data_IF_857561198633
#
_entry.id   IF_857561198633
#
_cell.length_a   1.000
_cell.length_b   1.000
_cell.length_c   1.000
_cell.angle_alpha   90.00
_cell.angle_beta   90.00
_cell.angle_gamma   90.00
#
_symmetry.space_group_name_H-M   'P 1'
#
loop_
_entity.id
_entity.type
_entity.pdbx_description
1 polymer ?
#
# COMPACT_ATOMS: atom_id res chain seq x y z
N UNK A 1 34.94 -20.74 12.40
CA UNK A 1 36.03 -20.47 11.62
C UNK A 1 35.22 -18.93 11.56
N UNK A 2 35.34 -17.61 11.77
CA UNK A 2 34.66 -16.56 11.54
C UNK A 2 35.74 -15.84 10.40
N UNK A 3 34.65 -16.13 9.07
CA UNK A 3 35.37 -15.32 7.77
C UNK A 3 34.75 -13.58 8.69
N UNK A 4 35.51 -12.91 8.96
CA UNK A 4 36.04 -11.78 9.37
C UNK A 4 35.92 -11.14 8.04
N UNK A 5 34.29 -9.96 7.59
CA UNK A 5 34.15 -9.47 6.89
C UNK A 5 35.25 -8.03 7.18
N UNK A 6 36.34 -7.95 6.08
CA UNK A 6 37.05 -6.88 6.10
C UNK A 6 36.03 -5.54 5.47
N UNK A 7 35.45 -4.72 6.10
CA UNK A 7 34.52 -3.48 6.04
C UNK A 7 35.47 -2.15 6.22
N UNK A 8 35.75 -1.84 5.88
CA UNK A 8 36.54 -0.48 5.63
C UNK A 8 35.05 1.01 6.49
N UNK A 9 35.50 1.68 7.34
CA UNK A 9 35.16 2.99 7.70
C UNK A 9 34.28 3.64 6.37
N UNK A 10 34.41 3.70 5.31
CA UNK A 10 33.67 4.49 4.77
C UNK A 10 32.91 3.34 3.58
N UNK A 11 33.23 1.71 3.53
CA UNK A 11 32.09 0.93 3.26
C UNK A 11 31.00 0.81 4.30
N UNK A 12 31.42 1.17 5.70
CA UNK A 12 30.19 0.94 6.41
C UNK A 12 29.21 2.94 6.22
N UNK A 13 29.74 3.94 6.02
CA UNK A 13 29.24 5.01 6.20
C UNK A 13 28.44 5.07 4.28
N UNK A 14 28.82 4.37 3.32
CA UNK A 14 28.33 4.25 2.44
C UNK A 14 26.97 3.40 2.78
N UNK A 15 27.18 1.98 3.15
CA UNK A 15 25.72 1.20 3.67
C UNK A 15 24.96 1.88 4.25
N UNK A 16 25.23 2.91 5.61
CA UNK A 16 24.20 3.70 6.37
C UNK A 16 23.85 4.70 4.97
N UNK A 17 24.16 5.38 4.49
CA UNK A 17 23.68 6.13 3.30
C UNK A 17 22.52 5.80 2.45
N UNK A 18 23.06 4.04 2.12
CA UNK A 18 21.93 3.38 1.38
C UNK A 18 20.65 3.06 2.56
N UNK A 19 20.97 2.89 3.21
CA UNK A 19 19.72 2.35 4.08
C UNK A 19 18.82 3.67 4.48
N UNK A 20 19.56 4.87 5.09
CA UNK A 20 18.92 6.37 5.22
C UNK A 20 18.09 6.91 3.57
N UNK A 21 18.76 6.54 2.32
CA UNK A 21 18.03 6.71 1.30
C UNK A 21 16.73 5.98 1.44
N UNK A 22 16.94 4.77 1.68
CA UNK A 22 15.71 3.94 1.58
C UNK A 22 14.41 3.78 2.68
N UNK A 23 14.79 4.41 3.46
CA UNK A 23 13.97 4.75 4.86
C UNK A 23 13.07 6.27 4.30
N UNK A 24 13.61 6.64 3.39
CA UNK A 24 12.93 8.08 2.49
C UNK A 24 11.76 7.92 1.74
N UNK A 25 10.71 7.16 1.23
CA UNK A 25 9.56 6.65 0.85
C UNK A 25 9.07 7.68 -0.31
N UNK A 26 9.33 8.65 -0.50
CA UNK A 26 9.60 9.22 -2.09
C UNK A 26 11.01 9.55 -2.33
N UNK A 27 12.29 9.80 -2.17
CA UNK A 27 13.21 9.51 -2.85
C UNK A 27 13.79 8.48 -3.35
N UNK A 28 13.86 8.87 -4.76
CA UNK A 28 14.26 7.89 -5.95
C UNK A 28 15.57 7.82 -6.21
N UNK A 29 16.38 6.90 -6.75
CA UNK A 29 17.90 6.56 -7.38
C UNK A 29 17.89 7.65 -8.31
N UNK A 30 16.97 7.77 -9.53
CA UNK A 30 16.93 8.80 -10.30
C UNK A 30 17.42 10.53 -10.03
N UNK A 31 16.99 10.75 -8.88
CA UNK A 31 16.98 12.37 -8.00
C UNK A 31 18.65 12.39 -7.41
N UNK A 32 19.30 11.32 -7.10
CA UNK A 32 20.26 11.15 -6.10
C UNK A 32 21.79 10.80 -7.11
N UNK A 33 22.41 11.29 -7.48
CA UNK A 33 23.55 10.12 -8.34
C UNK A 33 24.08 8.94 -6.92
N UNK A 34 24.23 9.58 -5.97
CA UNK A 34 24.92 8.89 -4.92
C UNK A 34 24.77 7.74 -4.41
N UNK A 35 22.79 7.84 -4.25
CA UNK A 35 22.02 7.04 -4.03
C UNK A 35 21.81 5.96 -5.28
N UNK A 36 21.74 5.97 -6.70
CA UNK A 36 21.85 5.26 -7.72
C UNK A 36 23.12 4.52 -7.66
N UNK A 37 24.39 5.19 -7.54
CA UNK A 37 26.18 4.57 -7.65
C UNK A 37 25.69 3.66 -6.37
N UNK A 38 25.22 3.70 -5.07
CA UNK A 38 25.40 2.74 -3.70
C UNK A 38 24.47 1.63 -4.19
N UNK A 39 23.46 1.85 -4.65
CA UNK A 39 22.08 1.01 -5.14
C UNK A 39 22.96 0.04 -6.06
N UNK A 40 23.53 0.69 -6.89
CA UNK A 40 24.39 -0.42 -8.05
C UNK A 40 25.35 -1.24 -7.59
N UNK A 41 26.16 -0.73 -7.04
CA UNK A 41 27.34 -1.03 -5.86
C UNK A 41 26.39 -2.43 -4.94
N UNK A 42 25.38 -2.60 -4.14
CA UNK A 42 24.75 -3.20 -3.56
C UNK A 42 24.17 -4.51 -4.39
N UNK A 43 24.08 -4.21 -5.62
CA UNK A 43 23.42 -5.49 -6.52
C UNK A 43 24.55 -6.53 -7.32
N UNK A 44 25.93 -5.83 -7.09
CA UNK A 44 26.53 -6.39 -7.48
C UNK A 44 28.16 -6.87 -6.86
N UNK A 45 28.27 -6.20 -5.62
CA UNK A 45 29.17 -6.12 -4.69
C UNK A 45 28.34 -6.80 -3.73
N UNK A 46 29.42 -8.10 -3.24
CA UNK A 46 28.61 -9.27 -2.21
C UNK A 46 29.05 -8.76 -1.14
N UNK A 47 29.92 -8.03 -0.57
CA UNK A 47 30.25 -7.87 0.63
C UNK A 47 30.13 -6.42 1.12
N UNK A 48 29.65 -5.62 0.39
CA UNK A 48 28.96 -4.06 -0.01
C UNK A 48 27.57 -4.44 0.55
N UNK A 49 26.78 -5.60 0.13
CA UNK A 49 25.99 -6.12 0.09
C UNK A 49 25.49 -6.86 1.96
N UNK A 50 26.27 -7.57 2.26
CA UNK A 50 26.01 -8.49 3.09
C UNK A 50 26.13 -6.69 4.57
N UNK A 51 27.25 -5.94 3.90
CA UNK A 51 26.95 -4.28 5.43
C UNK A 51 25.95 -3.89 5.25
N UNK A 52 25.17 -3.68 4.22
CA UNK A 52 23.92 -3.11 4.22
C UNK A 52 23.02 -3.95 4.89
N UNK A 53 22.97 -5.85 4.19
CA UNK A 53 22.33 -6.86 5.19
C UNK A 53 22.08 -6.46 6.52
N UNK A 54 23.48 -6.83 7.24
CA UNK A 54 23.98 -6.35 8.34
C UNK A 54 22.92 -5.39 9.22
N UNK A 55 23.37 -3.77 8.43
CA UNK A 55 22.26 -2.79 8.81
C UNK A 55 21.32 -2.86 8.94
N UNK A 56 20.22 -3.37 8.27
CA UNK A 56 19.17 -3.84 8.25
C UNK A 56 18.65 -4.59 8.47
N UNK A 57 19.43 -5.63 8.94
CA UNK A 57 18.64 -6.29 10.27
C UNK A 57 19.05 -5.50 11.86
N UNK A 58 19.57 -4.77 12.19
CA UNK A 58 20.34 -4.23 13.13
C UNK A 58 19.05 -3.24 13.45
N UNK A 59 18.40 -2.64 12.42
CA UNK A 59 17.32 -2.13 12.67
C UNK A 59 16.36 -2.39 12.48
N UNK A 60 16.19 -3.86 12.38
CA UNK A 60 14.86 -4.53 12.40
C UNK A 60 14.17 -4.31 11.59
N UNK A 61 14.73 -4.17 10.28
CA UNK A 61 13.80 -3.82 9.04
C UNK A 61 14.13 -5.05 8.01
N UNK A 62 12.98 -5.67 7.45
CA UNK A 62 12.91 -6.47 6.45
C UNK A 62 13.45 -5.58 4.65
N UNK A 63 14.63 -6.28 3.87
CA UNK A 63 14.40 -5.61 2.81
C UNK A 63 14.20 -7.05 2.10
N UNK A 64 12.43 -6.00 1.20
CA UNK A 64 11.82 -6.83 0.37
C UNK A 64 12.81 -6.83 -1.27
N UNK A 65 13.05 -5.36 -1.46
CA UNK A 65 14.10 -5.49 -3.13
C UNK A 65 14.72 -4.30 -2.81
N UNK A 66 16.06 -4.28 -3.95
CA UNK A 66 16.74 -3.42 -4.16
C UNK A 66 16.40 -2.78 -5.79
N UNK A 67 15.17 -2.02 -6.16
CA UNK A 67 14.88 -2.38 -7.61
C UNK A 67 14.95 -0.65 -8.49
N UNK A 68 15.99 -0.72 -8.92
CA UNK A 68 16.35 0.45 -10.06
C UNK A 68 15.90 1.48 -10.52
N UNK A 69 14.46 1.72 -10.03
CA UNK A 69 13.47 3.05 -10.24
C UNK A 69 13.85 3.54 -9.03
N UNK A 70 12.76 2.43 -7.93
CA UNK A 70 12.07 3.17 -6.95
C UNK A 70 13.26 2.90 -5.28
N UNK A 71 14.06 2.28 -6.23
CA UNK A 71 15.78 1.97 -4.55
C UNK A 71 15.56 0.81 -3.83
N UNK A 72 15.99 1.05 -2.33
CA UNK A 72 16.08 0.01 -1.49
C UNK A 72 14.56 0.31 -0.87
N UNK A 73 13.96 -0.86 -1.05
CA UNK A 73 12.89 -1.36 -0.40
C UNK A 73 12.52 -1.90 0.95
N UNK A 74 12.52 -1.21 1.56
CA UNK A 74 12.57 -1.55 3.20
C UNK A 74 11.39 -1.25 4.05
N UNK A 75 11.00 -2.36 4.67
CA UNK A 75 9.61 -2.30 5.38
C UNK A 75 10.18 -2.73 7.32
N UNK A 76 9.75 -1.88 8.12
CA UNK A 76 9.82 -2.33 10.13
C UNK A 76 9.37 -3.61 9.88
N UNK A 77 9.96 -4.49 10.08
CA UNK A 77 8.84 -5.64 10.88
C UNK A 77 7.98 -5.51 12.38
N UNK A 78 7.31 -6.23 11.99
CA UNK A 78 6.02 -5.81 12.84
C UNK A 78 5.99 -5.18 14.40
N UNK A 79 6.82 -5.80 15.01
CA UNK A 79 7.53 -6.68 16.38
C UNK A 79 8.87 -5.03 16.59
N UNK A 80 8.98 -3.94 15.70
CA UNK A 80 9.80 -3.75 15.78
C UNK A 80 9.70 -2.36 16.12
N UNK A 81 10.35 -1.24 17.13
CA UNK A 81 9.87 0.21 17.48
C UNK A 81 9.81 0.55 16.85
N UNK A 82 9.56 0.51 15.08
CA UNK A 82 9.91 1.08 14.09
C UNK A 82 8.26 1.41 13.93
N UNK A 83 7.72 0.37 14.00
CA UNK A 83 6.53 -0.08 13.46
C UNK A 83 5.53 0.83 13.39
N UNK A 84 5.23 1.65 12.60
CA UNK A 84 4.22 2.41 12.78
C UNK A 84 2.52 1.26 12.67
N UNK A 85 1.58 1.69 13.88
CA UNK A 85 0.36 0.96 13.65
C UNK A 85 -0.28 1.81 13.56
N UNK A 86 -1.56 1.16 12.78
CA UNK A 86 -2.65 2.43 12.37
C UNK A 86 -3.42 2.58 13.72
N UNK A 87 -3.56 1.64 14.84
CA UNK A 87 -3.63 2.17 16.39
C UNK A 87 -3.18 2.85 17.01
N UNK A 88 -1.78 3.70 16.73
CA UNK A 88 -1.44 4.10 17.23
C UNK A 88 -1.51 5.66 16.81
N UNK A 89 -2.52 6.01 15.46
CA UNK A 89 -2.69 7.23 15.24
C UNK A 89 -3.54 7.68 16.21
N UNK A 90 -2.77 8.95 16.60
CA UNK A 90 -3.50 9.57 17.90
C UNK A 90 -5.11 10.25 17.63
N UNK A 91 -5.34 10.97 16.28
CA UNK A 91 -6.31 11.49 16.02
C UNK A 91 -7.46 10.10 15.02
N UNK A 92 -7.55 8.88 14.65
CA UNK A 92 -8.13 8.21 14.18
C UNK A 92 -9.33 7.25 15.48
N UNK A 93 -10.74 7.53 15.36
CA UNK A 93 -11.10 6.21 16.13
C UNK A 93 -11.25 4.91 15.49
N UNK A 94 -11.82 4.29 16.07
CA UNK A 94 -11.70 2.90 15.91
C UNK A 94 -12.48 2.88 14.78
N UNK A 95 -13.73 3.28 14.25
CA UNK A 95 -14.50 3.42 13.43
C UNK A 95 -13.24 4.15 11.79
N UNK A 96 -12.98 5.15 12.00
CA UNK A 96 -12.11 5.57 10.92
C UNK A 96 -11.29 4.61 10.53
N UNK A 97 -10.28 4.59 11.20
CA UNK A 97 -9.66 2.80 11.03
C UNK A 97 -10.19 1.77 10.16
N UNK A 98 -10.98 1.35 10.55
CA UNK A 98 -11.73 0.52 10.03
C UNK A 98 -12.27 0.96 8.63
N UNK A 99 -12.71 1.92 8.27
CA UNK A 99 -13.26 2.60 7.02
C UNK A 99 -11.85 3.22 6.21
N UNK A 100 -10.99 3.01 6.55
CA UNK A 100 -9.72 3.63 6.15
C UNK A 100 -9.09 2.32 5.29
N UNK A 101 -9.07 1.26 6.38
CA UNK A 101 -8.35 -0.27 6.27
C UNK A 101 -9.24 -0.78 5.00
N UNK A 102 -10.26 -0.40 5.28
CA UNK A 102 -11.38 -1.04 3.80
C UNK A 102 -11.13 -0.30 2.58
N UNK A 103 -10.30 0.79 2.41
CA UNK A 103 -10.34 1.72 1.65
C UNK A 103 -9.17 1.34 1.25
N UNK A 104 -7.89 0.63 1.89
CA UNK A 104 -6.43 0.52 1.23
C UNK A 104 -6.82 -1.02 0.20
N UNK A 105 -7.77 -1.76 1.43
CA UNK A 105 -7.54 -3.34 0.70
C UNK A 105 -8.41 -2.80 -0.44
N UNK A 106 -9.71 -2.25 -0.77
CA UNK A 106 -10.16 -1.90 -1.76
C UNK A 106 -9.53 -1.33 -3.09
N UNK A 107 -8.37 -0.23 -2.45
CA UNK A 107 -7.31 0.31 -3.69
C UNK A 107 -6.68 -1.13 -4.29
N UNK A 108 -6.18 -2.00 -3.11
CA UNK A 108 -5.32 -3.10 -3.96
C UNK A 108 -5.99 -4.29 -4.98
N UNK A 109 -7.30 -4.54 -4.14
CA UNK A 109 -7.94 -5.47 -5.28
C UNK A 109 -8.40 -4.69 -6.51
N UNK A 110 -8.53 -3.65 -6.69
CA UNK A 110 -8.67 -2.86 -7.93
C UNK A 110 -7.92 -2.80 -8.22
N UNK A 111 -6.72 -2.33 -8.15
CA UNK A 111 -5.47 -2.29 -8.56
C UNK A 111 -4.75 -4.05 -9.66
N UNK A 112 -5.14 -4.74 -8.32
CA UNK A 112 -4.47 -6.55 -8.30
C UNK A 112 -5.49 -7.53 -7.93
N UNK A 113 -6.22 -7.63 -8.95
CA UNK A 113 -7.77 -8.44 -8.92
C UNK A 113 -7.37 -10.26 -9.19
N UNK A 114 -6.21 -10.21 -10.03
CA UNK A 114 -5.38 -11.60 -9.83
C UNK A 114 -3.94 -11.86 -9.45
N UNK A 115 -3.94 -13.32 -9.11
CA UNK A 115 -2.57 -13.20 -8.95
C UNK A 115 -1.42 -12.62 -9.85
N UNK A 116 -1.34 -12.93 -11.26
CA UNK A 116 -0.70 -12.36 -12.19
C UNK A 116 -0.35 -11.55 -12.12
N UNK A 117 -1.68 -9.99 -11.24
CA UNK A 117 -1.25 -8.66 -11.36
C UNK A 117 0.32 -8.66 -10.21
N UNK A 118 0.32 -9.38 -9.48
CA UNK A 118 1.24 -9.21 -7.92
C UNK A 118 2.67 -9.73 -8.53
N UNK A 119 2.97 -10.70 -9.82
CA UNK A 119 3.90 -11.01 -10.21
C UNK A 119 4.50 -10.22 -11.33
N UNK A 120 3.93 -9.54 -11.85
CA UNK A 120 4.08 -8.26 -13.28
C UNK A 120 4.07 -6.99 -12.68
N UNK A 121 5.44 -6.43 -13.11
CA UNK A 121 5.20 -5.23 -12.75
C UNK A 121 4.62 -3.77 -14.02
N UNK A 122 2.79 -3.61 -13.75
CA UNK A 122 2.87 -2.88 -14.91
C UNK A 122 2.03 -1.72 -14.09
N UNK A 123 2.22 -0.58 -14.59
CA UNK A 123 1.18 0.85 -14.31
C UNK A 123 -0.14 0.42 -14.42
N UNK A 124 -0.60 0.17 -12.91
CA UNK A 124 -1.78 0.41 -12.68
C UNK A 124 -2.09 2.15 -12.56
N UNK A 125 -3.33 1.89 -13.07
CA UNK A 125 -4.04 3.73 -12.80
C UNK A 125 -5.29 3.13 -11.59
N UNK A 126 -5.63 3.89 -10.78
CA UNK A 126 -6.97 3.75 -10.20
C UNK A 126 -7.49 5.36 -9.65
N UNK A 127 -8.85 5.94 -9.66
CA UNK A 127 -9.60 7.18 -9.23
C UNK A 127 -10.25 7.02 -8.30
N UNK A 128 -10.44 7.81 -7.37
CA UNK A 128 -11.77 8.06 -6.49
C UNK A 128 -12.64 7.89 -6.84
N UNK A 129 -13.60 8.23 -8.02
CA UNK A 129 -14.79 7.46 -8.31
C UNK A 129 -14.83 5.96 -8.82
N UNK A 130 -14.06 5.47 -9.43
CA UNK A 130 -13.52 3.96 -9.67
C UNK A 130 -13.64 3.09 -8.14
N UNK A 131 -13.30 4.09 -7.06
CA UNK A 131 -12.85 3.16 -6.52
C UNK A 131 -13.95 3.30 -5.27
N UNK A 132 -15.07 4.27 -4.92
CA UNK A 132 -16.42 4.66 -4.43
C UNK A 132 -17.28 4.07 -5.15
N UNK A 133 -17.32 3.60 -6.48
CA UNK A 133 -18.66 2.80 -7.26
C UNK A 133 -18.13 1.44 -6.82
N UNK A 134 -16.67 0.62 -6.73
CA UNK A 134 -16.35 -0.66 -6.27
C UNK A 134 -16.73 -0.91 -4.67
N UNK A 135 -16.82 0.14 -3.79
CA UNK A 135 -17.04 -0.15 -2.53
C UNK A 135 -18.69 -0.27 -2.56
N UNK A 136 -19.26 0.21 -3.36
CA UNK A 136 -20.69 0.73 -3.38
C UNK A 136 -20.78 -0.47 -3.97
N UNK A 137 -20.52 -1.44 -5.19
CA UNK A 137 -21.25 -2.63 -5.39
C UNK A 137 -20.91 -3.41 -4.19
N UNK A 138 -19.80 -3.72 -3.76
CA UNK A 138 -19.29 -4.33 -2.64
C UNK A 138 -20.40 -4.11 -2.01
N UNK A 139 -20.50 -3.33 -1.05
CA UNK A 139 -21.71 -3.39 -0.07
C UNK A 139 -22.87 -3.67 -0.11
N UNK A 140 -23.84 -3.55 -1.67
CA UNK A 140 -24.82 -3.81 -1.84
C UNK A 140 -24.82 -5.83 -2.39
N UNK A 141 -23.61 -6.05 -2.67
CA UNK A 141 -23.74 -7.51 -2.64
C UNK A 141 -23.18 -8.27 -1.69
N UNK A 142 -23.30 -7.61 -0.41
CA UNK A 142 -22.87 -7.92 1.11
C UNK A 142 -24.20 -8.15 1.66
N UNK A 143 -24.95 -6.40 1.28
CA UNK A 143 -26.20 -6.77 1.80
C UNK A 143 -27.32 -7.79 1.05
N UNK A 144 -26.95 -7.96 0.48
CA UNK A 144 -27.86 -9.18 -0.95
C UNK A 144 -27.39 -10.63 0.03
N UNK A 145 -26.67 -11.10 0.04
CA UNK A 145 -25.88 -12.29 0.91
C UNK A 145 -26.14 -12.29 2.21
N UNK A 146 -26.17 -11.16 3.43
CA UNK A 146 -26.99 -10.87 4.31
C UNK A 146 -28.50 -11.33 4.32
N UNK A 147 -28.73 -11.43 3.40
CA UNK A 147 -30.93 -11.81 3.49
C UNK A 147 -31.37 -12.81 2.81
N UNK A 148 -30.08 -13.10 1.94
CA UNK A 148 -30.63 -14.49 1.67
C UNK A 148 -30.33 -16.04 2.31
N UNK A 149 -31.57 -16.30 3.19
CA UNK A 149 -32.28 -17.24 4.13
C UNK A 149 -31.26 -18.46 4.39
N UNK A 150 -29.78 -18.80 4.22
CA UNK A 150 -29.11 -19.93 4.75
C UNK A 150 -28.46 -19.87 5.85
N UNK A 151 -27.89 -18.64 6.40
CA UNK A 151 -27.54 -18.24 7.68
C UNK A 151 -26.25 -18.32 7.75
N UNK A 152 -25.22 -18.76 6.74
CA UNK A 152 -24.03 -18.79 6.80
C UNK A 152 -23.31 -17.12 6.88
N UNK A 153 -22.75 -17.23 8.25
CA UNK A 153 -21.65 -15.94 8.30
C UNK A 153 -20.88 -15.78 7.07
N UNK A 154 -20.86 -14.58 6.88
CA UNK A 154 -19.72 -14.24 5.53
C UNK A 154 -18.50 -14.15 6.63
N UNK A 155 -17.40 -14.88 6.24
CA UNK A 155 -15.96 -15.00 6.97
C UNK A 155 -15.18 -14.23 7.37
N UNK A 156 -15.77 -13.06 7.87
CA UNK A 156 -15.07 -11.64 7.57
C UNK A 156 -15.69 -10.65 8.81
N UNK A 157 -15.68 -11.35 10.00
CA UNK A 157 -16.03 -10.00 11.32
C UNK A 157 -15.79 -8.57 10.89
N UNK A 158 -14.14 -8.22 10.45
CA UNK A 158 -13.60 -7.63 10.22
C UNK A 158 -13.85 -6.58 8.92
N UNK A 159 -14.14 -7.59 8.20
CA UNK A 159 -14.71 -6.26 6.81
C UNK A 159 -16.54 -5.78 7.32
N UNK A 160 -17.20 -6.81 8.05
CA UNK A 160 -18.71 -6.52 8.36
C UNK A 160 -18.57 -5.57 8.74
N UNK A 161 -17.81 -4.97 9.85
CA UNK A 161 -18.03 -3.89 10.36
C UNK A 161 -17.72 -2.24 9.25
N UNK A 162 -16.72 -2.94 8.97
CA UNK A 162 -16.09 -1.69 7.98
C UNK A 162 -17.11 -1.32 6.80
N UNK A 163 -17.91 -2.15 6.02
CA UNK A 163 -18.65 -1.84 5.17
C UNK A 163 -19.91 -1.19 5.83
N UNK A 164 -20.21 -2.09 6.50
CA UNK A 164 -21.58 -1.13 7.19
C UNK A 164 -21.32 0.20 7.76
N UNK A 165 -19.99 0.59 8.21
CA UNK A 165 -19.92 1.93 8.78
C UNK A 165 -19.51 2.55 7.46
N UNK A 166 -18.69 2.41 6.38
CA UNK A 166 -19.08 2.77 5.06
C UNK A 166 -20.29 2.84 4.13
N UNK A 167 -21.37 2.17 4.53
CA UNK A 167 -21.97 1.92 3.45
C UNK A 167 -23.52 3.15 4.13
N UNK A 168 -23.19 3.92 5.19
CA UNK A 168 -24.24 5.18 5.92
C UNK A 168 -23.41 6.64 5.77
N UNK A 169 -22.06 6.48 5.17
CA UNK A 169 -21.26 7.81 4.71
C UNK A 169 -21.84 8.04 3.24
N UNK A 170 -22.16 9.62 3.32
CA UNK A 170 -22.19 9.95 1.91
C UNK A 170 -21.20 10.07 0.93
N UNK A 171 -21.37 10.09 -0.52
CA UNK A 171 -20.32 9.89 -1.55
C UNK A 171 -19.51 10.97 -1.90
N UNK A 172 -20.14 11.95 -0.97
CA UNK A 172 -19.09 13.42 -1.75
C UNK A 172 -20.04 14.15 -2.77
N UNK A 173 -20.34 14.77 -1.78
CA UNK A 173 -20.60 16.71 -2.65
C UNK A 173 -19.53 17.66 -2.66
N UNK A 174 -19.03 18.21 -3.44
CA UNK A 174 -18.79 19.09 -2.60
C UNK A 174 -19.25 20.47 -1.77
N UNK A 175 -18.50 21.02 -0.82
CA UNK A 175 -19.01 21.78 0.05
C UNK A 175 -19.19 22.82 -0.71
N UNK A 176 -19.81 23.87 -0.01
CA UNK A 176 -19.97 25.49 -0.70
C UNK A 176 -18.58 26.46 -1.28
N UNK A 177 -17.12 25.32 -0.40
CA UNK A 177 -15.72 25.79 -0.46
C UNK A 177 -15.17 25.05 -1.88
N UNK A 178 -16.04 24.09 -2.20
CA UNK A 178 -15.54 23.31 -3.59
C UNK A 178 -14.27 21.89 -3.07
N UNK A 179 -14.85 21.98 -1.67
CA UNK A 179 -13.69 20.88 -0.98
C UNK A 179 -14.69 19.73 -0.41
N UNK A 180 -14.69 18.55 -0.30
CA UNK A 180 -15.05 17.46 -0.11
C UNK A 180 -15.36 17.53 1.46
N UNK A 181 -16.80 17.22 1.76
CA UNK A 181 -17.25 16.66 3.07
C UNK A 181 -16.05 16.18 4.02
N UNK A 182 -15.87 16.50 5.05
CA UNK A 182 -14.96 15.91 5.89
C UNK A 182 -15.69 13.97 5.75
N UNK A 183 -16.57 13.98 6.23
CA UNK A 183 -17.43 12.64 6.27
C UNK A 183 -17.64 11.86 5.02
N UNK A 184 -17.51 12.40 4.03
CA UNK A 184 -17.80 11.53 2.67
C UNK A 184 -16.71 10.60 2.18
N UNK A 185 -17.54 9.63 1.56
CA UNK A 185 -16.73 8.30 1.69
C UNK A 185 -15.50 8.66 0.42
N UNK A 186 -15.92 9.61 -0.17
CA UNK A 186 -14.45 9.77 -1.35
C UNK A 186 -13.06 10.71 -0.50
N UNK A 187 -13.78 11.44 0.60
CA UNK A 187 -12.45 11.86 1.44
C UNK A 187 -11.43 11.14 2.06
N UNK A 188 -12.53 10.34 2.57
CA UNK A 188 -11.74 8.97 2.86
C UNK A 188 -10.96 8.11 1.88
N UNK A 189 -11.38 8.10 0.66
CA UNK A 189 -10.72 7.16 0.21
C UNK A 189 -9.42 7.97 -0.58
N UNK A 190 -9.73 9.62 -0.62
CA UNK A 190 -9.10 10.43 -1.40
C UNK A 190 -7.20 10.60 0.02
N UNK A 191 -8.31 10.15 1.49
CA UNK A 191 -6.83 10.58 2.41
C UNK A 191 -6.32 9.08 2.56
N UNK A 192 -6.62 7.80 1.91
CA UNK A 192 -6.00 6.59 1.67
C UNK A 192 -5.43 6.79 0.42
N UNK A 193 -5.27 7.46 -0.58
CA UNK A 193 -4.58 7.64 -1.58
C UNK A 193 -3.33 8.65 -1.42
N UNK A 194 -3.91 9.37 -0.88
CA UNK A 194 -2.87 10.93 0.04
C UNK A 194 -1.58 9.86 0.57
N UNK A 195 -2.26 9.16 1.67
CA UNK A 195 -1.29 8.80 2.41
C UNK A 195 -0.56 7.71 1.57
N UNK A 196 -0.73 6.99 0.93
CA UNK A 196 0.02 6.49 -0.11
C UNK A 196 1.07 7.04 -1.12
N UNK A 197 0.46 8.42 -1.26
CA UNK A 197 2.04 9.25 -1.85
C UNK A 197 2.83 9.42 -1.25
N UNK A 198 1.94 9.82 0.22
CA UNK A 198 3.31 10.29 0.90
C UNK A 198 4.58 9.01 1.56
N UNK A 199 3.72 7.63 1.27
CA UNK A 199 4.56 6.96 1.34
C UNK A 199 5.07 6.15 0.08
N UNK A 200 5.04 7.11 -1.06
CA UNK A 200 5.56 6.60 -2.39
C UNK A 200 5.38 5.54 -2.84
N UNK A 201 4.19 5.06 -2.37
CA UNK A 201 3.55 3.57 -2.88
C UNK A 201 2.12 3.95 -3.99
N UNK A 202 1.85 5.74 -4.12
CA UNK A 202 1.11 6.19 -5.32
C UNK A 202 1.93 7.30 -6.29
N UNK A 203 1.15 7.88 -7.32
CA UNK A 203 1.43 9.48 -7.57
C UNK A 203 0.80 9.64 -8.28
N UNK A 204 0.24 11.03 -7.83
CA UNK A 204 -1.09 11.69 -8.51
C UNK A 204 -0.79 11.65 -10.30
N UNK A 205 -2.33 11.43 -10.38
CA UNK A 205 -1.61 11.27 -12.03
C UNK A 205 -2.99 12.80 -12.71
N UNK A 206 -2.61 13.79 -12.61
CA UNK A 206 -3.66 15.05 -13.26
C UNK A 206 -3.62 14.99 -14.33
N UNK A 207 -3.09 14.26 -15.16
CA UNK A 207 -3.11 14.28 -16.53
C UNK A 207 -4.04 13.49 -16.70
N UNK A 208 -4.54 12.35 -15.90
CA UNK A 208 -5.67 11.60 -16.28
C UNK A 208 -7.26 12.46 -15.80
N UNK A 209 -6.72 14.01 -15.23
CA UNK A 209 -8.20 14.45 -14.33
C UNK A 209 -7.97 14.02 -13.08
N UNK A 210 -8.39 14.80 -12.36
CA UNK A 210 -8.35 15.36 -10.56
C UNK A 210 -9.23 13.56 -10.00
N UNK A 211 -8.52 13.89 -9.00
CA UNK A 211 -8.68 12.38 -8.49
C UNK A 211 -8.33 10.78 -8.68
N UNK A 212 -7.14 10.89 -9.82
CA UNK A 212 -6.60 10.31 -10.46
C UNK A 212 -5.36 10.09 -9.81
N UNK A 213 -4.74 8.29 -9.86
CA UNK A 213 -3.56 8.03 -9.13
C UNK A 213 -2.88 7.43 -10.16
N UNK A 214 -1.72 6.44 -10.13
CA UNK A 214 -0.60 5.71 -10.12
C UNK A 214 -0.52 4.73 -9.61
N UNK A 215 -0.32 3.47 -8.92
CA UNK A 215 0.14 2.88 -7.97
C UNK A 215 1.64 2.16 -8.49
N UNK A 216 2.69 2.47 -7.41
CA UNK A 216 3.70 1.87 -7.83
C UNK A 216 4.14 0.54 -7.50
N UNK A 217 5.58 0.22 -7.77
CA UNK A 217 5.81 -1.14 -7.56
C UNK A 217 5.99 -1.57 -5.92
N UNK A 218 6.29 -0.29 -5.07
CA UNK A 218 6.54 -0.38 -3.75
C UNK A 218 4.97 -0.76 -3.35
N UNK A 219 3.85 -0.48 -3.78
CA UNK A 219 2.40 -0.86 -3.75
C UNK A 219 2.07 -2.42 -3.92
N UNK A 220 2.48 -2.80 -4.95
CA UNK A 220 2.20 -3.96 -5.85
C UNK A 220 3.15 -5.03 -4.69
N UNK A 221 4.19 -4.87 -4.12
CA UNK A 221 5.05 -5.74 -2.80
C UNK A 221 4.31 -5.70 -2.21
N UNK A 222 4.11 -4.43 -1.11
CA UNK A 222 3.19 -4.14 0.13
C UNK A 222 1.83 -5.40 -0.28
N UNK A 223 1.09 -4.96 -1.45
CA UNK A 223 -0.07 -6.23 -1.44
C UNK A 223 0.21 -7.67 -1.65
N UNK A 224 1.39 -7.95 -2.11
CA UNK A 224 2.00 -9.27 -2.14
C UNK A 224 1.70 -10.06 -0.77
N UNK A 225 2.87 -9.11 0.00
CA UNK A 225 2.53 -9.64 0.88
C UNK A 225 1.37 -9.95 2.41
N UNK A 226 0.67 -9.04 1.61
CA UNK A 226 -0.63 -9.19 2.27
C UNK A 226 -1.63 -9.56 1.63
N UNK A 227 -1.93 -10.38 0.42
CA UNK A 227 -2.72 -10.73 -0.69
C UNK A 227 -3.35 -12.21 0.33
N UNK A 228 -2.65 -13.03 0.90
CA UNK A 228 -3.48 -13.98 1.76
C UNK A 228 -4.57 -13.36 2.47
N UNK A 229 -4.96 -12.42 3.22
CA UNK A 229 -6.15 -12.13 3.69
C UNK A 229 -7.18 -12.30 3.20
N UNK A 230 -8.13 -12.85 4.11
CA UNK A 230 -9.43 -12.92 3.87
C UNK A 230 -10.39 -11.94 2.88
N UNK A 231 -10.23 -10.86 4.00
CA UNK A 231 -10.20 -9.57 3.05
C UNK A 231 -10.18 -9.14 2.09
N UNK A 232 -8.48 -9.16 1.81
CA UNK A 232 -8.36 -9.01 -0.07
C UNK A 232 -8.79 -10.10 -1.04
N UNK A 233 -8.85 -10.96 -0.55
CA UNK A 233 -9.88 -12.00 -1.36
C UNK A 233 -11.16 -11.88 -1.53
N UNK A 234 -11.51 -11.75 -0.82
CA UNK A 234 -13.32 -11.60 -0.88
C UNK A 234 -13.62 -10.27 -1.71
N UNK A 235 -12.71 -8.77 -1.97
CA UNK A 235 -12.91 -7.83 -2.45
C UNK A 235 -12.21 -8.25 -3.86
N UNK A 236 -11.18 -9.19 -4.09
CA UNK A 236 -11.05 -9.65 -5.44
C UNK A 236 -11.92 -10.16 -6.04
N UNK A 237 -12.98 -11.21 -5.69
CA UNK A 237 -13.92 -11.99 -6.04
C UNK A 237 -14.89 -11.15 -6.44
N UNK A 238 -15.24 -10.34 -5.67
CA UNK A 238 -15.97 -8.96 -6.24
C UNK A 238 -15.61 -8.17 -7.88
N UNK A 239 -14.41 -7.62 -7.53
CA UNK A 239 -14.23 -7.30 -8.95
C UNK A 239 -14.01 -8.31 -10.07
N UNK A 240 -13.22 -9.55 -9.76
CA UNK A 240 -13.41 -10.27 -10.65
C UNK A 240 -15.02 -10.62 -11.46
N UNK A 241 -16.17 -10.78 -10.47
CA UNK A 241 -17.00 -10.71 -11.18
C UNK A 241 -17.46 -9.38 -12.23
N UNK A 242 -17.05 -7.89 -11.56
CA UNK A 242 -17.63 -7.06 -12.10
C UNK A 242 -16.35 -6.65 -13.66
N UNK A 243 -15.40 -7.33 -13.57
CA UNK A 243 -15.03 -7.59 -14.69
C UNK A 243 -15.49 -8.33 -15.99
N UNK A 244 -16.48 -9.15 -15.40
CA UNK A 244 -16.42 -10.47 -16.19
C UNK A 244 -17.90 -9.75 -16.78
N UNK A 245 -18.66 -9.32 -16.04
CA UNK A 245 -19.88 -8.02 -16.30
C UNK A 245 -19.75 -6.73 -17.71
N UNK A 246 -18.45 -6.38 -17.70
CA UNK A 246 -18.12 -5.45 -18.16
C UNK A 246 -17.45 -5.97 -20.11
N UNK A 247 -16.98 -7.02 -19.75
CA UNK A 247 -16.58 -7.67 -21.24
C UNK A 247 -17.38 -8.27 -22.31
#
# INVERSE_FOLDING_TARGET
>A
MSTGYAYSAADLTDAACLVGFGCQPRLRPLAVPRYRDLLQRYRRDGPFRDAVDAMVEGLEMDLTEAHEVEGLVLHPRLDSWLAYRLKDHPKLGVKDRLVLGLAHVAIAARAYPYPADLEEETVKRVSLVEIDDFLRGLTERLRRATVDADGLALPHAGLDMAWRIYSKLPPGRPTATGQLAKSSTQRVIKEALDWLVDQGMAMRAPELGSGHYRVTHRFRLQVRENASTAAFAALCDIRRSQLAEEA
#
